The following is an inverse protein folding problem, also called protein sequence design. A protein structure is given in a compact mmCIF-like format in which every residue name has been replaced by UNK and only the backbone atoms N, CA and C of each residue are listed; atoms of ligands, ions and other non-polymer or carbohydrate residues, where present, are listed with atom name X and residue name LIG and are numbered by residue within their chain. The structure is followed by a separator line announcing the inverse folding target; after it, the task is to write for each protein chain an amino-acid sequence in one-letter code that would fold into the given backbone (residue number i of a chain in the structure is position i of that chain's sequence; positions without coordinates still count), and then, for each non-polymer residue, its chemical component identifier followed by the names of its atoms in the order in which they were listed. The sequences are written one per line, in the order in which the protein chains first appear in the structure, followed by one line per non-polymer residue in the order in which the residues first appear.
data_IF_291650246845
#
_entry.id   IF_291650246845
#
_cell.length_a   1.000
_cell.length_b   1.000
_cell.length_c   1.000
_cell.angle_alpha   90.00
_cell.angle_beta   90.00
_cell.angle_gamma   90.00
#
_symmetry.space_group_name_H-M   'P 1'
#
loop_
_entity.id
_entity.type
_entity.pdbx_description
1 polymer ?
#
# COMPACT_ATOMS: atom_id res chain seq x y z
N UNK A 1 17.13 -9.40 -12.93
CA UNK A 1 15.61 -7.92 -13.53
C UNK A 1 14.41 -8.83 -11.75
N UNK A 2 14.20 -7.93 -11.25
CA UNK A 2 12.87 -8.45 -10.33
C UNK A 2 11.86 -8.01 -11.35
N UNK A 3 11.23 -8.88 -11.68
CA UNK A 3 9.73 -8.49 -12.25
C UNK A 3 8.77 -7.55 -11.84
N UNK A 4 8.20 -6.53 -12.21
CA UNK A 4 7.46 -5.79 -11.79
C UNK A 4 6.64 -5.89 -11.11
N UNK A 5 5.95 -6.76 -10.91
CA UNK A 5 4.84 -8.01 -10.55
C UNK A 5 5.12 -8.32 -9.12
N UNK A 6 6.45 -8.14 -8.58
CA UNK A 6 6.59 -8.51 -7.06
C UNK A 6 6.83 -7.40 -5.90
N UNK A 7 6.83 -6.08 -6.56
CA UNK A 7 6.78 -4.88 -6.10
C UNK A 7 5.65 -4.95 -5.24
N UNK A 8 4.54 -4.40 -5.64
CA UNK A 8 3.48 -4.49 -4.88
C UNK A 8 3.24 -5.61 -3.79
N UNK A 9 3.44 -6.54 -3.76
CA UNK A 9 3.40 -7.72 -2.16
C UNK A 9 4.82 -7.31 -1.62
N UNK A 10 6.04 -6.85 -2.46
CA UNK A 10 6.88 -6.74 -1.23
C UNK A 10 6.26 -5.49 0.04
N UNK A 11 5.86 -4.31 -0.85
CA UNK A 11 5.45 -3.03 -0.28
C UNK A 11 3.99 -3.61 0.68
N UNK A 12 3.14 -4.77 0.30
CA UNK A 12 1.98 -5.16 0.81
C UNK A 12 2.92 -5.32 2.27
N UNK A 13 4.15 -6.43 2.40
CA UNK A 13 4.53 -6.68 3.42
C UNK A 13 5.00 -6.10 4.34
N UNK A 14 5.88 -5.12 3.87
CA UNK A 14 5.87 -4.08 4.88
C UNK A 14 4.76 -3.08 5.64
N UNK A 15 4.07 -2.78 4.58
CA UNK A 15 2.54 -2.21 5.27
C UNK A 15 1.85 -2.66 6.27
N UNK A 16 2.10 -4.59 6.08
CA UNK A 16 1.25 -5.35 7.10
C UNK A 16 2.09 -5.93 8.12
N UNK A 17 3.42 -4.90 8.16
CA UNK A 17 3.98 -5.56 9.36
C UNK A 17 4.07 -3.83 10.21
N UNK A 18 4.03 -2.75 9.07
CA UNK A 18 3.98 -1.49 10.17
C UNK A 18 2.86 -1.88 10.73
N UNK A 19 1.80 -2.14 9.92
CA UNK A 19 0.43 -2.21 10.42
C UNK A 19 0.03 -2.60 11.74
N UNK A 20 1.08 -4.07 11.94
CA UNK A 20 1.18 -4.45 13.48
C UNK A 20 1.95 -3.83 14.60
N UNK A 21 3.31 -3.31 14.14
CA UNK A 21 4.54 -3.20 14.80
C UNK A 21 3.92 -1.38 15.25
N UNK A 22 3.52 -0.56 14.60
CA UNK A 22 3.16 0.93 14.65
C UNK A 22 1.82 1.18 14.52
N UNK A 23 1.12 0.20 14.34
CA UNK A 23 0.13 1.06 14.29
C UNK A 23 -0.48 2.18 13.05
N UNK A 24 0.51 1.93 11.96
CA UNK A 24 -0.01 2.46 10.81
C UNK A 24 -1.14 3.23 10.37
N UNK A 25 -2.12 1.96 10.57
CA UNK A 25 -3.47 2.43 10.21
C UNK A 25 -4.65 2.55 11.33
N UNK A 26 -3.75 2.69 12.39
CA UNK A 26 -4.59 3.11 14.00
C UNK A 26 -5.18 1.59 14.41
N UNK A 27 -5.51 1.17 15.32
CA UNK A 27 -5.67 -0.05 15.97
C UNK A 27 -6.08 -0.86 15.03
N UNK A 28 -7.19 -0.84 14.22
CA UNK A 28 -7.44 -2.37 13.26
C UNK A 28 -6.75 -1.99 11.48
N UNK A 29 -5.94 -2.84 11.38
CA UNK A 29 -5.53 -3.63 10.37
C UNK A 29 -6.39 -3.39 9.27
N UNK A 30 -5.59 -3.44 8.40
CA UNK A 30 -6.95 -2.95 7.09
C UNK A 30 -6.98 -4.72 6.62
N UNK A 31 -8.29 -5.14 6.56
CA UNK A 31 -7.88 -7.02 6.35
C UNK A 31 -7.91 -7.12 4.55
N UNK A 32 -8.07 -5.87 3.99
CA UNK A 32 -7.40 -6.49 2.47
C UNK A 32 -5.47 -6.41 2.66
N UNK A 33 -5.23 -6.33 3.28
CA UNK A 33 -3.78 -6.14 3.46
C UNK A 33 -3.06 -7.35 3.67
N UNK A 34 -3.97 -8.99 4.17
CA UNK A 34 -3.86 -9.87 3.94
C UNK A 34 -3.97 -10.71 2.84
N UNK A 35 -4.55 -9.92 1.74
CA UNK A 35 -4.65 -10.61 -0.01
C UNK A 35 -3.50 -10.23 -0.49
N UNK A 36 -2.80 -11.42 -0.75
CA UNK A 36 -1.50 -11.29 -1.68
C UNK A 36 -2.00 -10.54 -2.77
N UNK A 37 -0.99 -10.07 -3.72
CA UNK A 37 -0.93 -9.29 -4.60
C UNK A 37 -2.35 -8.49 -4.80
N UNK A 38 -2.86 -8.00 -3.85
CA UNK A 38 -3.76 -6.81 -3.49
C UNK A 38 -3.38 -5.10 -4.07
N UNK A 39 -2.03 -5.21 -3.60
CA UNK A 39 -1.00 -3.98 -4.21
C UNK A 39 -0.74 -4.69 -5.53
N UNK A 40 -0.75 -3.91 -7.03
CA UNK A 40 -0.23 -4.32 -7.88
C UNK A 40 0.80 -2.85 -8.60
N UNK A 41 1.84 -3.10 -9.95
CA UNK A 41 2.45 -2.60 -10.35
C UNK A 41 1.87 -1.38 -10.55
N UNK A 42 0.99 -1.22 -11.47
CA UNK A 42 0.42 0.15 -11.76
C UNK A 42 -0.29 0.97 -10.55
N UNK A 43 -0.59 0.38 -9.24
CA UNK A 43 -0.44 1.12 -7.82
C UNK A 43 0.57 1.69 -7.62
N UNK A 44 1.46 0.91 -7.31
CA UNK A 44 3.25 1.26 -6.72
C UNK A 44 3.41 2.56 -7.77
N UNK A 45 2.89 2.54 -9.40
CA UNK A 45 3.41 3.99 -10.11
C UNK A 45 2.78 4.96 -9.83
N UNK A 46 1.24 4.69 -9.98
CA UNK A 46 0.46 5.72 -9.28
C UNK A 46 0.81 6.38 -7.94
N UNK A 47 1.35 5.57 -6.99
CA UNK A 47 1.72 6.17 -5.91
C UNK A 47 3.43 7.28 -5.62
N UNK A 48 4.03 6.16 -6.45
CA UNK A 48 5.15 6.75 -6.36
C UNK A 48 5.54 8.08 -7.75
N UNK A 49 4.00 8.01 -8.45
CA UNK A 49 4.41 9.77 -8.77
C UNK A 49 3.08 10.68 -7.94
N UNK A 50 3.01 10.63 -7.14
CA UNK A 50 2.35 11.25 -6.01
C UNK A 50 3.36 12.52 -5.71
N UNK A 51 3.74 13.76 -6.16
CA UNK A 51 4.15 14.72 -5.92
C UNK A 51 3.44 16.13 -4.80
N UNK A 52 2.46 15.85 -4.76
CA UNK A 52 1.58 16.36 -3.77
C UNK A 52 2.23 16.37 -2.74
N UNK A 53 2.61 17.72 -1.91
CA UNK A 53 3.31 17.39 -0.61
C UNK A 53 2.48 17.09 -0.07
N UNK A 54 1.12 16.80 0.57
CA UNK A 54 0.18 16.23 1.47
C UNK A 54 0.18 14.88 0.79
N UNK A 55 0.64 14.14 -0.04
CA UNK A 55 0.80 12.57 -0.16
C UNK A 55 -1.14 12.35 -0.73
N UNK A 56 -1.86 13.33 -1.32
CA UNK A 56 -3.37 13.35 -1.21
C UNK A 56 -3.78 12.21 -2.08
N UNK A 57 -2.86 11.80 -3.08
CA UNK A 57 -3.32 11.23 -4.12
C UNK A 57 -2.71 9.43 -3.19
N UNK A 58 -1.14 9.55 -3.22
CA UNK A 58 -1.05 8.52 -2.51
C UNK A 58 -2.74 7.94 -1.49
N UNK A 59 -2.48 9.02 -0.66
CA UNK A 59 -3.91 8.48 0.27
C UNK A 59 -5.15 8.38 -0.36
N UNK A 60 -5.46 8.80 -1.12
CA UNK A 60 -6.70 8.09 -2.19
C UNK A 60 -6.56 6.86 -3.03
N UNK A 61 -5.43 6.56 -3.29
CA UNK A 61 -5.10 5.34 -4.10
C UNK A 61 -5.19 4.43 -3.12
N UNK A 62 -4.46 4.69 -1.44
CA UNK A 62 -4.62 3.36 -0.51
C UNK A 62 -5.93 3.17 0.28
N UNK A 63 -6.93 4.10 0.26
CA UNK A 63 -8.58 4.39 0.53
C UNK A 63 -8.80 3.33 -0.45
N UNK A 64 -8.89 3.87 -1.55
CA UNK A 64 -9.46 2.70 -2.57
C UNK A 64 -9.64 1.21 -2.88
N UNK A 65 -7.36 0.86 -2.92
CA UNK A 65 -7.40 -0.01 -2.44
C UNK A 65 -8.10 -1.08 -1.09
N UNK A 66 -7.40 -0.01 -0.28
CA UNK A 66 -7.73 -0.84 1.28
C UNK A 66 -8.92 -0.39 1.97
N UNK A 67 -9.63 0.47 1.23
CA UNK A 67 -11.03 0.95 2.01
C UNK A 67 -10.86 1.41 3.69
N UNK A 68 -9.74 2.44 3.61
CA UNK A 68 -9.11 3.33 4.99
C UNK A 68 -9.85 4.34 4.84
#
# INVERSE_FOLDING_TARGET
MISGMYLGDIVRRILLKLAHDASLFGDIVPPKLDQLFILRTPDMAAMHHDTSHDLKHLGAKLKDILGI
#
